data_IF_434873602186
#
_entry.id   IF_434873602186
#
_cell.length_a   1.000
_cell.length_b   1.000
_cell.length_c   1.000
_cell.angle_alpha   90.00
_cell.angle_beta   90.00
_cell.angle_gamma   90.00
#
_symmetry.space_group_name_H-M   'P 1'
#
loop_
_entity.id
_entity.type
_entity.pdbx_description
1 polymer ?
#
# COMPACT_ATOMS: atom_id res chain seq x y z
N UNK A 1 -4.11 -32.28 85.11
CA UNK A 1 -2.62 -32.52 84.39
C UNK A 1 -3.04 -33.82 83.15
N UNK A 2 -2.74 -33.42 82.40
CA UNK A 2 -1.72 -32.62 81.10
C UNK A 2 -2.22 -32.25 80.20
N UNK A 3 -1.87 -31.07 79.53
CA UNK A 3 -1.92 -30.17 78.17
C UNK A 3 -1.26 -30.96 77.07
N UNK A 4 -1.73 -31.91 75.78
CA UNK A 4 -0.71 -32.34 74.82
C UNK A 4 -1.29 -31.52 73.50
N UNK A 5 -0.64 -30.19 73.06
CA UNK A 5 -1.31 -29.25 71.64
C UNK A 5 -0.35 -30.64 70.83
N UNK A 6 -1.46 -30.90 69.46
CA UNK A 6 -1.11 -31.10 68.52
C UNK A 6 -1.07 -29.69 67.33
N UNK A 7 0.48 -29.51 67.46
CA UNK A 7 0.30 -28.49 66.37
C UNK A 7 0.83 -29.19 64.61
N UNK A 8 -0.57 -28.44 64.33
CA UNK A 8 -0.73 -29.36 62.92
C UNK A 8 -0.13 -28.05 62.29
N UNK A 9 1.16 -28.10 61.63
CA UNK A 9 2.06 -27.42 60.66
C UNK A 9 1.19 -27.22 59.21
N UNK A 10 0.56 -26.74 58.77
CA UNK A 10 -0.38 -26.26 57.41
C UNK A 10 1.23 -26.57 56.50
N UNK A 11 1.14 -27.10 55.69
CA UNK A 11 2.27 -27.06 54.50
C UNK A 11 1.02 -27.06 53.10
N UNK A 12 1.35 -25.56 53.06
CA UNK A 12 0.38 -25.11 52.16
C UNK A 12 1.18 -25.34 50.99
N UNK A 13 0.66 -26.72 50.08
CA UNK A 13 0.97 -26.63 48.67
C UNK A 13 1.03 -24.97 47.83
N UNK A 14 1.96 -24.74 47.28
CA UNK A 14 1.69 -23.95 46.50
C UNK A 14 1.81 -24.34 44.92
N UNK A 15 -0.15 -24.31 44.56
CA UNK A 15 -0.30 -24.93 43.32
C UNK A 15 0.66 -24.04 42.08
N UNK A 16 1.42 -24.33 41.82
CA UNK A 16 2.01 -23.83 40.51
C UNK A 16 0.81 -24.09 39.41
N UNK A 17 0.28 -22.87 39.37
CA UNK A 17 -0.94 -22.64 38.37
C UNK A 17 0.32 -22.68 37.28
N UNK A 18 0.32 -23.30 36.44
CA UNK A 18 0.80 -23.06 35.09
C UNK A 18 -0.63 -22.62 34.14
N UNK A 19 -0.04 -21.10 34.05
CA UNK A 19 -1.48 -20.67 33.02
C UNK A 19 -0.83 -21.78 31.55
N UNK A 20 -1.69 -22.48 31.17
CA UNK A 20 -2.10 -22.97 30.06
C UNK A 20 -2.66 -21.77 29.12
N UNK A 21 -2.02 -21.09 28.09
CA UNK A 21 -2.42 -19.57 27.19
C UNK A 21 -3.56 -20.68 26.98
N UNK A 22 -4.63 -20.14 27.00
CA UNK A 22 -6.40 -20.78 26.75
C UNK A 22 -5.94 -20.54 25.00
N UNK A 23 -6.64 -21.90 24.25
CA UNK A 23 -6.20 -21.48 22.94
C UNK A 23 -7.77 -21.45 23.16
N UNK A 24 -7.75 -19.77 23.03
CA UNK A 24 -8.82 -18.76 22.22
C UNK A 24 -9.36 -19.53 20.55
N UNK A 25 -10.45 -19.89 20.41
CA UNK A 25 -10.66 -20.06 19.44
C UNK A 25 -10.28 -18.92 17.87
N UNK A 26 -9.82 -20.05 17.50
CA UNK A 26 -8.76 -19.43 15.93
C UNK A 26 -9.88 -19.03 15.10
N UNK A 27 -9.82 -17.82 14.71
CA UNK A 27 -10.82 -17.44 13.60
C UNK A 27 -11.10 -18.56 12.60
N UNK A 28 -12.10 -18.45 11.78
CA UNK A 28 -12.86 -19.10 11.06
C UNK A 28 -11.45 -18.48 9.77
N UNK A 29 -11.04 -19.73 9.07
CA UNK A 29 -10.13 -19.19 7.43
C UNK A 29 -11.56 -17.67 6.61
N UNK A 30 -10.89 -17.01 6.36
CA UNK A 30 -11.36 -16.15 5.20
C UNK A 30 -10.17 -15.72 4.27
N UNK A 31 -10.73 -15.63 3.21
CA UNK A 31 -10.29 -15.15 1.60
C UNK A 31 -9.30 -13.35 1.95
N UNK A 32 -7.70 -13.62 1.97
CA UNK A 32 -7.93 -12.46 1.81
C UNK A 32 -6.91 -12.05 0.44
N UNK A 33 -7.05 -10.80 -0.15
CA UNK A 33 -6.81 -11.13 -1.45
C UNK A 33 -6.09 -9.06 -1.26
N UNK A 34 -4.82 -9.36 -2.37
CA UNK A 34 -3.79 -7.88 -2.59
C UNK A 34 -4.33 -7.12 -3.64
N UNK A 35 -4.46 -5.81 -4.00
CA UNK A 35 -4.49 -5.72 -5.24
C UNK A 35 -3.30 -4.50 -5.62
N UNK A 36 -3.23 -4.24 -6.69
CA UNK A 36 -2.36 -2.98 -7.52
C UNK A 36 -2.77 -1.96 -7.83
N UNK A 37 -2.72 -0.91 -7.86
CA UNK A 37 -2.80 0.16 -8.69
C UNK A 37 -1.71 1.05 -8.36
N UNK A 38 -1.15 1.87 -9.51
CA UNK A 38 -0.66 3.24 -9.51
C UNK A 38 -1.10 4.51 -9.50
N UNK A 39 0.03 5.81 -9.06
CA UNK A 39 -0.12 7.04 -9.28
C UNK A 39 1.10 7.38 -10.83
N UNK A 40 0.09 8.24 -11.29
CA UNK A 40 0.59 8.98 -12.50
C UNK A 40 2.21 8.84 -12.72
N UNK A 41 2.53 8.49 -13.51
CA UNK A 41 4.16 9.07 -14.16
C UNK A 41 3.92 9.60 -14.96
N UNK A 42 5.26 10.15 -15.36
CA UNK A 42 5.45 11.04 -16.85
C UNK A 42 6.22 10.41 -17.86
N UNK A 43 5.84 9.36 -18.22
CA UNK A 43 6.45 8.03 -19.11
C UNK A 43 5.46 7.32 -19.69
N UNK A 44 5.51 6.72 -21.00
CA UNK A 44 4.70 6.18 -21.63
C UNK A 44 4.31 4.89 -21.28
N UNK A 45 5.18 3.98 -20.76
CA UNK A 45 5.15 2.42 -20.22
C UNK A 45 6.43 2.40 -18.64
N UNK A 46 6.03 1.36 -17.77
CA UNK A 46 6.70 0.88 -16.55
C UNK A 46 6.55 -0.28 -16.51
N UNK A 47 7.44 -1.23 -17.19
CA UNK A 47 7.35 -2.73 -16.83
C UNK A 47 8.43 -3.15 -15.73
N UNK A 48 7.56 -4.00 -14.60
CA UNK A 48 8.29 -3.97 -13.42
C UNK A 48 8.23 -5.79 -13.26
N UNK A 49 9.22 -6.04 -13.43
CA UNK A 49 8.98 -7.63 -12.97
C UNK A 49 9.11 -7.92 -12.01
N UNK A 50 7.52 -8.84 -11.81
CA UNK A 50 7.45 -9.30 -10.20
C UNK A 50 7.57 -10.39 -10.20
N UNK A 51 8.25 -11.11 -8.99
CA UNK A 51 8.55 -12.57 -9.17
C UNK A 51 7.79 -13.08 -7.91
N UNK A 52 7.48 -12.72 -6.86
CA UNK A 52 6.38 -13.20 -5.54
C UNK A 52 5.76 -12.15 -4.63
N UNK A 53 4.37 -12.88 -4.18
CA UNK A 53 3.68 -11.56 -3.15
C UNK A 53 3.48 -12.17 -2.04
N UNK A 54 4.25 -12.21 -0.81
CA UNK A 54 3.70 -12.85 0.65
C UNK A 54 3.30 -11.62 1.35
N UNK A 55 2.54 -12.30 2.52
CA UNK A 55 1.53 -11.82 3.60
C UNK A 55 2.43 -12.29 5.39
N UNK A 56 2.69 -11.42 5.73
CA UNK A 56 2.70 -11.98 7.34
C UNK A 56 1.47 -11.87 8.09
N UNK A 57 1.05 -12.95 8.49
CA UNK A 57 -0.06 -13.31 9.18
C UNK A 57 -0.19 -13.52 10.32
N UNK A 58 -0.77 -12.73 11.13
CA UNK A 58 -0.65 -12.89 12.66
C UNK A 58 -1.69 -13.73 13.48
N UNK A 59 -1.74 -15.11 13.52
CA UNK A 59 -2.85 -15.51 14.44
C UNK A 59 -2.88 -15.02 15.58
N UNK A 60 -2.32 -14.09 16.44
CA UNK A 60 -2.47 -14.44 17.65
C UNK A 60 -3.30 -12.75 17.83
N UNK A 61 -4.02 -12.58 18.09
CA UNK A 61 -4.65 -11.16 18.06
C UNK A 61 -4.09 -10.19 18.88
N UNK A 62 -2.99 -9.54 18.43
CA UNK A 62 -2.71 -8.36 19.16
C UNK A 62 -3.09 -6.77 19.02
N UNK A 63 -3.31 -6.69 19.80
CA UNK A 63 -3.93 -5.48 20.07
C UNK A 63 -3.42 -3.82 19.75
N UNK A 64 -2.10 -3.97 19.32
CA UNK A 64 -1.17 -2.51 19.05
C UNK A 64 -0.75 -2.64 18.51
N UNK A 65 -1.50 -2.60 16.74
CA UNK A 65 -0.86 -2.86 15.46
C UNK A 65 0.66 -1.96 15.07
N UNK A 66 0.46 -0.54 15.69
CA UNK A 66 1.40 0.28 15.36
C UNK A 66 3.04 -0.10 16.56
N UNK A 67 2.51 -0.78 18.04
CA UNK A 67 3.48 -1.18 18.29
C UNK A 67 4.58 -2.84 17.65
N UNK A 68 3.58 -3.09 16.66
CA UNK A 68 3.74 -4.12 16.16
C UNK A 68 4.46 -3.79 15.28
N UNK A 69 4.15 -3.21 14.15
CA UNK A 69 4.88 -2.85 13.01
C UNK A 69 6.52 -2.20 13.67
N UNK A 70 6.39 -1.32 14.42
CA UNK A 70 7.70 -0.90 15.68
C UNK A 70 8.25 -1.66 15.98
N UNK A 71 8.04 -2.90 16.44
CA UNK A 71 9.05 -3.76 17.47
C UNK A 71 9.27 -5.21 15.91
N UNK A 72 8.34 -5.28 15.36
CA UNK A 72 8.66 -5.91 14.10
C UNK A 72 10.04 -5.35 12.31
N UNK A 73 10.67 -4.21 13.20
CA UNK A 73 11.21 -3.26 12.75
C UNK A 73 12.63 -3.74 13.21
N UNK A 74 13.46 -3.69 11.94
CA UNK A 74 15.27 -4.14 12.56
C UNK A 74 15.69 -2.94 12.79
N UNK A 75 16.10 -2.37 14.30
CA UNK A 75 16.70 -1.21 14.59
C UNK A 75 18.07 -0.54 14.26
N UNK A 76 18.30 -1.50 13.03
CA UNK A 76 19.58 -0.96 11.73
C UNK A 76 19.30 -0.24 10.61
N UNK A 77 18.11 -1.16 10.79
CA UNK A 77 17.51 -0.32 8.95
C UNK A 77 15.89 0.28 9.06
N UNK A 78 15.37 0.86 9.89
CA UNK A 78 13.68 1.09 9.84
C UNK A 78 14.03 2.37 10.68
N UNK A 79 14.35 3.53 10.39
CA UNK A 79 14.14 5.08 11.22
C UNK A 79 12.86 5.54 11.01
N UNK A 80 11.82 5.03 11.64
CA UNK A 80 10.45 6.05 11.83
C UNK A 80 9.97 7.08 10.68
N UNK A 81 8.82 6.83 10.08
CA UNK A 81 8.08 6.63 10.58
C UNK A 81 6.60 7.65 10.13
N UNK A 82 5.58 6.64 9.32
CA UNK A 82 4.12 7.52 9.25
C UNK A 82 3.64 6.43 8.66
N UNK A 83 2.19 6.19 8.47
CA UNK A 83 1.03 5.44 8.10
C UNK A 83 1.69 5.30 6.74
N UNK A 84 1.56 4.13 6.62
CA UNK A 84 1.38 4.01 4.62
C UNK A 84 2.67 4.49 4.33
N UNK A 85 4.03 4.46 4.91
CA UNK A 85 4.84 4.40 3.59
C UNK A 85 5.98 3.55 3.86
N UNK A 86 6.75 3.21 2.18
CA UNK A 86 7.61 1.97 1.82
C UNK A 86 8.52 2.11 2.87
N UNK A 87 8.90 1.04 2.99
CA UNK A 87 10.53 0.90 3.01
C UNK A 87 11.28 0.19 2.11
N UNK A 88 11.96 0.42 1.41
CA UNK A 88 12.87 0.25 0.30
C UNK A 88 13.94 -0.32 0.84
N UNK A 89 14.77 -1.61 0.62
CA UNK A 89 15.65 -2.46 0.90
C UNK A 89 16.16 -3.73 0.58
N UNK A 90 17.31 -3.81 -0.19
CA UNK A 90 17.83 -4.39 -0.57
C UNK A 90 18.08 -5.60 0.34
N UNK A 91 18.73 -5.35 1.48
CA UNK A 91 19.27 -5.96 2.64
C UNK A 91 18.53 -7.08 2.87
N UNK A 92 18.75 -8.42 3.22
CA UNK A 92 18.57 -9.43 3.85
C UNK A 92 17.71 -8.86 5.15
N UNK A 93 16.51 -9.24 5.52
CA UNK A 93 15.82 -9.48 6.35
C UNK A 93 16.69 -10.17 7.76
N UNK A 94 16.89 -9.50 8.71
CA UNK A 94 16.93 -10.29 10.06
C UNK A 94 15.75 -10.63 10.60
N UNK A 95 15.00 -11.27 10.58
CA UNK A 95 13.97 -12.18 10.87
C UNK A 95 12.42 -12.84 9.58
N UNK A 96 13.12 -14.14 9.59
CA UNK A 96 11.92 -15.22 9.58
C UNK A 96 11.47 -15.21 10.82
N UNK A 97 11.65 -14.29 11.73
CA UNK A 97 10.70 -14.68 13.27
C UNK A 97 9.15 -14.95 13.02
N UNK A 98 9.25 -15.92 13.54
CA UNK A 98 7.58 -16.13 13.85
C UNK A 98 7.22 -15.43 15.00
N UNK A 99 7.79 -14.55 15.78
CA UNK A 99 7.15 -13.35 17.00
C UNK A 99 6.27 -12.83 16.47
N UNK A 100 5.94 -12.39 15.38
CA UNK A 100 4.49 -10.95 15.24
C UNK A 100 4.09 -11.91 13.37
N UNK A 101 4.06 -13.20 13.23
CA UNK A 101 3.03 -14.03 12.43
C UNK A 101 4.42 -14.51 11.13
N UNK A 102 3.72 -14.97 11.00
CA UNK A 102 4.20 -16.27 9.59
C UNK A 102 3.74 -15.23 8.15
N UNK A 103 4.73 -15.99 7.26
CA UNK A 103 4.50 -15.17 5.91
C UNK A 103 3.97 -16.86 5.46
N UNK A 104 3.12 -16.01 4.20
CA UNK A 104 2.30 -17.03 3.99
C UNK A 104 2.54 -16.66 2.12
N UNK A 105 2.85 -17.18 1.13
CA UNK A 105 2.82 -16.82 -0.33
C UNK A 105 1.68 -16.63 -0.95
N UNK A 106 1.32 -15.41 -1.63
CA UNK A 106 -0.17 -15.78 -2.39
C UNK A 106 -0.51 -16.18 -3.20
N UNK A 107 -1.23 -16.70 -4.21
CA UNK A 107 -1.24 -17.22 -5.61
C UNK A 107 -1.05 -16.29 -6.39
N UNK A 108 -0.35 -16.17 -6.61
CA UNK A 108 0.64 -15.15 -7.43
C UNK A 108 1.42 -15.48 -8.83
N UNK A 109 0.85 -14.80 -10.08
CA UNK A 109 1.52 -15.41 -11.30
C UNK A 109 3.00 -14.55 -11.49
N UNK A 110 4.01 -15.10 -11.34
CA UNK A 110 5.52 -14.43 -11.85
C UNK A 110 4.85 -13.81 -13.35
N UNK A 111 5.94 -12.56 -13.33
CA UNK A 111 6.16 -11.73 -14.82
C UNK A 111 6.34 -10.63 -14.79
N UNK A 112 6.85 -9.47 -15.91
CA UNK A 112 6.44 -8.73 -16.24
C UNK A 112 5.35 -7.76 -16.22
N UNK A 113 4.94 -6.73 -15.68
CA UNK A 113 3.57 -6.22 -15.56
C UNK A 113 4.02 -4.42 -15.64
N UNK A 114 3.01 -4.13 -16.86
CA UNK A 114 3.01 -2.50 -17.11
C UNK A 114 2.03 -1.96 -16.06
N UNK A 115 2.92 -1.50 -14.72
CA UNK A 115 2.40 -0.80 -13.81
C UNK A 115 1.39 0.81 -14.05
N UNK A 116 1.59 1.49 -15.12
CA UNK A 116 1.53 2.50 -15.72
C UNK A 116 0.05 2.03 -16.33
N UNK A 117 -0.37 1.07 -16.28
CA UNK A 117 -2.08 0.62 -16.52
C UNK A 117 -3.08 0.26 -15.29
N UNK A 118 -2.28 0.46 -14.15
CA UNK A 118 -2.77 0.62 -13.30
C UNK A 118 -3.46 1.57 -12.96
N UNK A 119 -3.30 2.90 -13.51
CA UNK A 119 -3.73 4.12 -13.17
C UNK A 119 -5.42 4.13 -13.54
N UNK A 120 -6.01 5.50 -12.98
CA UNK A 120 -7.22 5.82 -13.26
C UNK A 120 -8.78 4.64 -12.71
N UNK A 121 -8.14 3.87 -11.72
CA UNK A 121 -9.31 3.61 -11.09
C UNK A 121 -9.01 1.42 -11.43
N UNK A 122 -8.17 1.46 -12.34
CA UNK A 122 -7.90 -0.10 -12.66
C UNK A 122 -7.27 -0.82 -11.56
N UNK A 123 -7.77 -1.96 -11.45
CA UNK A 123 -6.48 -2.32 -10.39
C UNK A 123 -6.21 -3.93 -10.56
N UNK A 124 -5.09 -4.33 -10.49
CA UNK A 124 -5.06 -5.75 -10.62
C UNK A 124 -4.91 -6.83 -9.80
N UNK A 125 -5.59 -7.84 -9.47
CA UNK A 125 -5.20 -8.63 -8.04
C UNK A 125 -3.72 -9.68 -8.33
N UNK A 126 -3.06 -9.09 -7.23
CA UNK A 126 -1.62 -9.19 -7.03
C UNK A 126 -1.69 -10.92 -6.36
N UNK A 127 -2.71 -11.30 -6.05
CA UNK A 127 -3.05 -12.77 -5.44
C UNK A 127 -4.10 -12.48 -3.99
N UNK A 128 -4.23 -13.75 -4.12
CA UNK A 128 -5.17 -14.01 -2.74
C UNK A 128 -4.81 -15.23 -1.87
N UNK A 129 -4.93 -15.61 -0.35
CA UNK A 129 -4.32 -16.62 0.39
C UNK A 129 -5.78 -16.66 0.98
N UNK A 130 -5.93 -17.73 1.40
CA UNK A 130 -6.69 -18.53 2.51
C UNK A 130 -6.47 -18.36 3.90
N UNK A 131 -6.61 -17.26 4.94
CA UNK A 131 -5.94 -16.93 6.10
C UNK A 131 -6.97 -17.22 7.45
N UNK A 132 -6.34 -17.50 8.45
CA UNK A 132 -6.81 -17.85 9.95
C UNK A 132 -6.69 -16.20 10.91
N UNK A 133 -5.96 -15.39 10.05
CA UNK A 133 -5.50 -14.38 10.92
C UNK A 133 -5.18 -13.28 10.52
N UNK A 134 -4.84 -12.08 10.75
CA UNK A 134 -4.50 -10.56 10.17
C UNK A 134 -3.56 -10.39 9.48
N UNK A 135 -4.11 -9.63 8.38
CA UNK A 135 -2.52 -9.30 7.75
C UNK A 135 -1.79 -8.44 8.45
N UNK A 136 -0.50 -7.95 8.57
CA UNK A 136 0.50 -7.08 8.82
C UNK A 136 1.25 -6.62 7.80
N UNK A 137 1.93 -7.45 7.65
CA UNK A 137 3.11 -6.76 6.37
C UNK A 137 2.99 -7.70 5.44
N UNK A 138 2.83 -7.23 3.92
CA UNK A 138 2.82 -7.49 2.53
C UNK A 138 4.63 -7.73 2.36
N UNK A 139 5.18 -8.37 1.59
CA UNK A 139 6.52 -8.06 0.96
C UNK A 139 6.44 -8.48 -0.48
N UNK A 140 7.02 -7.74 -1.87
CA UNK A 140 6.84 -8.15 -2.88
C UNK A 140 8.34 -8.02 -3.69
N UNK A 141 8.60 -9.48 -4.49
CA UNK A 141 10.05 -9.69 -4.87
C UNK A 141 9.97 -9.22 -6.07
N UNK A 142 10.93 -8.11 -6.19
CA UNK A 142 11.19 -7.99 -8.01
C UNK A 142 12.25 -8.44 -8.40
N UNK A 143 12.25 -8.53 -9.65
CA UNK A 143 13.51 -9.42 -10.61
C UNK A 143 14.03 -7.90 -11.32
N UNK A 144 15.22 -8.46 -12.15
CA UNK A 144 16.14 -6.96 -12.64
C UNK A 144 15.71 -7.19 -14.27
N UNK A 145 14.19 -7.26 -15.10
CA UNK A 145 13.96 -7.32 -16.27
C UNK A 145 13.01 -6.29 -15.95
N UNK A 146 12.91 -4.83 -15.62
CA UNK A 146 12.28 -4.24 -15.84
C UNK A 146 13.48 -3.14 -16.82
N UNK A 147 12.21 -2.21 -16.89
CA UNK A 147 12.06 -1.38 -17.95
C UNK A 147 11.06 -0.16 -18.12
N UNK A 148 11.63 1.12 -18.58
CA UNK A 148 10.75 2.24 -19.34
C UNK A 148 10.51 2.71 -20.10
N UNK A 149 9.57 2.73 -21.18
CA UNK A 149 9.11 3.45 -22.47
C UNK A 149 9.32 5.04 -22.19
N UNK A 150 9.66 5.93 -22.73
CA UNK A 150 9.55 7.51 -22.92
C UNK A 150 10.28 8.07 -24.22
N UNK A 151 8.71 8.63 -24.40
CA UNK A 151 8.81 9.25 -26.10
C UNK A 151 8.72 8.09 -27.18
N UNK A 152 8.13 6.60 -27.04
CA UNK A 152 8.24 5.55 -27.92
C UNK A 152 9.65 4.60 -27.56
N UNK A 153 10.75 5.63 -26.81
CA UNK A 153 12.14 4.79 -26.63
C UNK A 153 11.82 3.70 -25.49
N UNK A 154 12.31 2.27 -25.55
CA UNK A 154 12.51 2.00 -24.30
C UNK A 154 14.03 2.20 -23.69
N UNK A 155 13.65 1.88 -22.15
CA UNK A 155 15.08 2.25 -22.19
C UNK A 155 15.23 1.18 -20.31
N UNK A 156 16.44 0.71 -20.49
CA UNK A 156 16.65 -0.08 -18.94
C UNK A 156 16.61 0.39 -17.73
N UNK A 157 15.06 -0.23 -16.66
CA UNK A 157 15.40 0.15 -15.55
C UNK A 157 16.04 -0.52 -14.06
N UNK A 158 17.22 0.16 -13.51
CA UNK A 158 18.10 -0.71 -13.09
C UNK A 158 17.48 -0.24 -11.94
N UNK A 159 17.31 -1.36 -10.66
CA UNK A 159 16.95 -1.06 -9.18
C UNK A 159 18.27 -0.27 -8.59
N UNK A 160 17.98 0.25 -7.86
CA UNK A 160 18.67 1.05 -6.80
C UNK A 160 19.60 0.76 -6.76
N UNK A 161 19.44 -0.89 -5.95
CA UNK A 161 20.24 -1.38 -5.34
C UNK A 161 20.44 -2.57 -5.66
N UNK A 162 21.94 -3.37 -5.71
CA UNK A 162 22.26 -4.32 -6.06
C UNK A 162 22.40 -5.71 -5.07
N UNK A 163 21.78 -5.81 -3.97
CA UNK A 163 21.52 -6.98 -3.35
C UNK A 163 21.10 -8.22 -4.13
N UNK A 164 21.26 -9.13 -3.47
CA UNK A 164 20.37 -10.55 -3.89
C UNK A 164 18.84 -10.20 -3.85
N UNK A 165 18.76 -9.56 -2.99
CA UNK A 165 17.02 -9.77 -2.17
C UNK A 165 16.35 -8.36 -2.18
N UNK A 166 15.49 -8.36 -3.59
CA UNK A 166 14.51 -7.04 -3.79
C UNK A 166 13.37 -6.94 -3.11
N UNK A 167 13.04 -7.61 -1.66
CA UNK A 167 11.80 -7.24 -1.42
C UNK A 167 11.59 -5.71 -1.30
N UNK A 168 10.41 -5.33 -1.56
CA UNK A 168 9.92 -4.59 -0.91
C UNK A 168 8.80 -4.73 0.33
N UNK A 169 8.82 -4.04 1.71
CA UNK A 169 8.18 -4.56 2.47
C UNK A 169 6.98 -3.14 3.14
N UNK A 170 5.65 -3.07 3.30
CA UNK A 170 4.85 -2.64 2.96
C UNK A 170 3.98 -2.95 4.82
N UNK A 171 3.73 -2.47 5.45
CA UNK A 171 3.14 -2.68 6.84
C UNK A 171 1.65 -2.29 6.14
N UNK A 172 0.68 -3.07 7.31
CA UNK A 172 -0.53 -3.18 7.25
C UNK A 172 -1.41 -2.61 8.31
N UNK A 173 -1.89 -1.39 8.23
CA UNK A 173 -2.45 -1.40 9.41
C UNK A 173 -4.40 -1.76 9.51
N UNK A 174 -5.09 -1.26 10.30
CA UNK A 174 -6.39 -1.68 10.67
C UNK A 174 -6.99 -0.90 9.43
N UNK A 175 -6.62 0.18 9.07
CA UNK A 175 -7.01 1.32 8.59
C UNK A 175 -7.03 0.87 7.36
N UNK A 176 -6.09 -0.02 6.69
CA UNK A 176 -5.68 -0.57 5.21
C UNK A 176 -6.53 -1.80 4.63
N UNK A 177 -7.05 -2.60 5.74
CA UNK A 177 -7.77 -3.59 6.05
C UNK A 177 -9.03 -3.39 5.32
N UNK A 178 -9.61 -3.60 4.13
CA UNK A 178 -11.16 -3.73 3.79
C UNK A 178 -11.80 -5.00 4.19
N UNK A 179 -12.78 -4.47 5.00
CA UNK A 179 -13.60 -6.47 5.56
C UNK A 179 -15.08 -6.30 4.50
N UNK A 180 -15.30 -7.23 3.81
CA UNK A 180 -16.46 -7.53 2.72
C UNK A 180 -17.65 -7.43 3.57
N UNK A 181 -18.01 -7.73 3.20
CA UNK A 181 -19.98 -8.40 4.08
C UNK A 181 -20.16 -9.38 4.04
N UNK A 182 -19.19 -10.42 3.48
CA UNK A 182 -19.04 -11.91 3.69
C UNK A 182 -17.46 -12.69 4.47
N UNK A 183 -17.01 -11.64 4.73
CA UNK A 183 -15.95 -11.50 5.55
C UNK A 183 -14.64 -11.76 5.42
N UNK A 184 -14.05 -11.94 3.79
CA UNK A 184 -13.28 -11.64 3.20
C UNK A 184 -12.62 -10.09 3.28
N UNK A 185 -11.10 -10.17 2.97
CA UNK A 185 -10.12 -9.36 3.79
C UNK A 185 -9.76 -8.46 1.79
N UNK A 186 -9.29 -7.57 2.12
CA UNK A 186 -8.64 -7.17 0.59
C UNK A 186 -8.06 -5.76 1.32
N UNK A 187 -6.43 -5.99 0.76
CA UNK A 187 -5.87 -5.22 1.31
C UNK A 187 -5.58 -4.36 -0.40
N UNK A 188 -5.30 -2.59 -0.61
CA UNK A 188 -5.05 -2.38 -1.61
C UNK A 188 -3.49 -1.74 -1.74
N UNK A 189 -2.52 -1.92 -2.81
CA UNK A 189 -1.69 -1.11 -3.09
C UNK A 189 -1.65 -0.58 -3.82
N UNK A 190 -0.69 1.34 -3.64
CA UNK A 190 -0.50 2.11 -4.57
C UNK A 190 1.28 2.11 -5.15
N UNK A 191 1.74 1.80 -5.85
CA UNK A 191 3.14 1.95 -6.47
C UNK A 191 3.21 3.21 -7.05
N UNK A 192 3.69 4.26 -6.14
CA UNK A 192 4.00 5.79 -7.12
C UNK A 192 5.34 5.65 -7.96
N UNK A 193 4.78 5.23 -8.74
CA UNK A 193 5.80 5.49 -9.71
C UNK A 193 6.43 7.18 -10.13
N UNK A 194 5.88 7.96 -10.12
CA UNK A 194 6.11 8.98 -10.40
C UNK A 194 7.55 9.45 -8.95
N UNK A 195 6.84 8.72 -7.57
CA UNK A 195 8.32 8.89 -6.64
C UNK A 195 9.29 7.67 -6.97
N UNK A 196 8.83 6.65 -7.77
CA UNK A 196 9.81 5.45 -7.81
C UNK A 196 10.58 5.59 -8.48
N UNK A 197 10.47 6.25 -9.99
CA UNK A 197 11.03 6.11 -11.06
C UNK A 197 12.19 7.80 -11.49
N UNK A 198 13.26 7.54 -11.26
CA UNK A 198 14.29 8.57 -11.42
C UNK A 198 15.23 8.56 -12.90
N UNK A 199 15.18 9.52 -13.16
CA UNK A 199 15.88 9.75 -14.73
C UNK A 199 17.08 10.72 -14.01
N UNK A 200 18.33 10.24 -14.86
CA UNK A 200 19.70 11.18 -14.88
C UNK A 200 20.46 10.47 -15.88
N UNK A 201 20.61 11.80 -16.64
CA UNK A 201 21.44 11.59 -18.28
C UNK A 201 20.95 10.64 -19.16
N UNK A 202 19.73 10.28 -18.79
CA UNK A 202 18.95 9.29 -20.00
C UNK A 202 19.26 7.77 -19.47
N UNK A 203 19.92 7.65 -18.21
CA UNK A 203 19.91 6.23 -17.64
C UNK A 203 18.71 6.74 -16.30
N UNK A 204 17.70 5.48 -16.22
CA UNK A 204 16.87 5.53 -15.19
C UNK A 204 17.05 4.23 -14.23
N UNK A 205 16.41 4.67 -12.72
CA UNK A 205 16.61 3.67 -11.65
C UNK A 205 15.52 3.84 -11.03
N UNK A 206 15.41 2.63 -10.35
CA UNK A 206 14.16 2.62 -9.91
C UNK A 206 14.11 2.44 -8.40
N UNK A 207 13.59 3.09 -7.19
CA UNK A 207 13.14 3.40 -6.15
C UNK A 207 12.16 2.89 -5.68
N UNK A 208 11.46 1.57 -5.32
CA UNK A 208 10.09 1.43 -5.19
C UNK A 208 9.29 2.16 -4.16
N UNK A 209 8.72 2.76 -4.78
CA UNK A 209 7.74 3.20 -3.63
C UNK A 209 6.05 2.54 -3.55
N UNK A 210 5.84 1.79 -2.66
CA UNK A 210 4.35 1.71 -2.42
C UNK A 210 3.76 1.32 -1.02
N UNK A 211 2.44 1.98 -1.13
CA UNK A 211 1.91 2.35 0.22
C UNK A 211 0.24 1.63 -0.15
N UNK A 212 -0.12 1.13 1.30
CA UNK A 212 -0.96 1.22 1.44
C UNK A 212 -2.37 1.79 1.09
N UNK A 213 -2.96 1.59 0.34
CA UNK A 213 -4.50 2.73 0.05
C UNK A 213 -5.38 2.51 1.16
N UNK A 214 -5.96 3.42 1.70
CA UNK A 214 -7.04 3.48 3.07
C UNK A 214 -8.02 2.40 2.50
N UNK A 215 -8.56 1.49 3.97
CA UNK A 215 -9.78 0.61 3.27
C UNK A 215 -11.26 1.47 2.97
N UNK A 216 -11.43 2.31 3.85
CA UNK A 216 -12.63 2.80 3.21
C UNK A 216 -12.74 3.20 1.99
N UNK A 217 -12.08 3.25 1.21
CA UNK A 217 -11.82 3.61 -0.02
C UNK A 217 -13.01 4.52 -0.63
N UNK A 218 -13.12 5.67 0.39
CA UNK A 218 -14.60 5.48 0.56
C UNK A 218 -15.00 6.97 -0.51
N UNK A 219 -13.64 7.87 -0.77
CA UNK A 219 -13.72 8.66 -1.80
C UNK A 219 -13.13 8.36 -2.97
N UNK A 220 -13.79 8.21 -4.08
CA UNK A 220 -13.53 8.47 -5.56
C UNK A 220 -13.97 9.81 -6.47
N UNK A 221 -13.26 10.26 -6.91
CA UNK A 221 -13.35 11.69 -7.21
C UNK A 221 -13.08 11.32 -9.05
N UNK A 222 -14.31 11.42 -9.93
CA UNK A 222 -14.04 10.82 -11.16
C UNK A 222 -14.24 11.79 -11.93
N UNK A 223 -13.71 12.10 -13.14
CA UNK A 223 -14.01 13.06 -14.35
C UNK A 223 -13.55 12.87 -15.51
N UNK A 224 -13.74 13.99 -16.74
CA UNK A 224 -12.91 14.41 -17.73
C UNK A 224 -12.32 15.51 -18.03
N UNK A 225 -10.90 15.28 -18.91
CA UNK A 225 -10.35 16.74 -19.01
C UNK A 225 -9.73 16.57 -20.10
N UNK A 226 -9.77 17.48 -20.56
CA UNK A 226 -9.65 18.01 -22.11
C UNK A 226 -9.00 19.25 -22.77
N UNK A 227 -8.67 19.29 -23.60
CA UNK A 227 -8.30 18.54 -24.39
C UNK A 227 -7.31 17.83 -24.23
N UNK A 228 -6.87 16.72 -24.98
CA UNK A 228 -5.81 15.88 -24.73
C UNK A 228 -4.41 16.59 -24.87
N UNK A 229 -4.22 17.62 -26.17
CA UNK A 229 -2.67 18.41 -26.53
C UNK A 229 -2.99 19.27 -25.50
N UNK A 230 -3.43 19.77 -24.32
CA UNK A 230 -2.72 20.61 -23.32
C UNK A 230 -2.41 19.93 -22.25
N UNK A 231 -2.01 18.14 -22.57
CA UNK A 231 -1.52 17.58 -21.30
C UNK A 231 -2.08 17.74 -20.22
N UNK A 232 -2.79 17.60 -19.66
CA UNK A 232 -3.43 18.31 -18.42
C UNK A 232 -3.23 17.00 -17.08
N UNK A 233 -2.75 17.70 -16.37
CA UNK A 233 -2.70 17.08 -15.12
C UNK A 233 -3.66 17.65 -13.80
N UNK A 234 -4.48 16.83 -13.41
CA UNK A 234 -5.21 16.89 -12.32
C UNK A 234 -4.92 16.69 -10.84
N UNK A 235 -4.40 17.93 -10.14
CA UNK A 235 -4.22 17.42 -8.43
C UNK A 235 -5.53 18.42 -7.68
N UNK A 236 -5.82 17.51 -7.14
CA UNK A 236 -6.41 17.39 -6.05
C UNK A 236 -6.21 17.36 -4.58
N UNK A 237 -6.15 18.39 -4.04
CA UNK A 237 -5.57 19.40 -2.56
C UNK A 237 -6.16 19.89 -1.95
N UNK A 238 -5.75 19.87 -0.13
CA UNK A 238 -6.20 20.39 0.69
C UNK A 238 -4.73 20.83 1.27
N UNK A 239 -4.64 21.30 2.99
CA UNK A 239 -3.92 21.70 3.95
C UNK A 239 -2.95 20.38 3.75
N UNK A 240 -3.13 19.14 4.06
CA UNK A 240 -3.06 17.76 4.49
C UNK A 240 -2.83 16.75 3.81
N UNK A 241 -3.66 16.85 2.44
CA UNK A 241 -3.81 15.45 1.13
C UNK A 241 -3.41 16.20 0.32
N UNK A 242 -2.40 15.72 -1.11
CA UNK A 242 -2.49 15.57 -2.41
C UNK A 242 -3.06 14.58 -2.80
N UNK A 243 -3.61 14.61 -3.89
CA UNK A 243 -3.41 13.66 -5.17
C UNK A 243 -3.21 14.30 -6.69
N UNK A 244 -2.89 13.64 -7.23
CA UNK A 244 -2.54 13.90 -8.98
C UNK A 244 -2.53 12.52 -9.30
N UNK A 245 -3.63 13.15 -10.65
CA UNK A 245 -3.68 12.08 -11.88
C UNK A 245 -3.19 12.57 -13.16
N UNK A 246 -2.83 11.84 -14.07
CA UNK A 246 -3.08 12.05 -15.46
C UNK A 246 -4.24 11.28 -16.04
N UNK A 247 -5.20 12.22 -16.71
CA UNK A 247 -6.60 11.29 -17.46
C UNK A 247 -5.79 10.36 -18.49
N UNK A 248 -6.71 9.72 -18.82
CA UNK A 248 -6.68 8.38 -20.14
C UNK A 248 -6.44 9.31 -21.40
N UNK A 249 -6.85 8.73 -22.88
CA UNK A 249 -6.54 9.53 -24.02
C UNK A 249 -8.05 9.84 -24.21
N UNK A 250 -8.67 9.20 -23.81
CA UNK A 250 -10.63 9.67 -23.52
C UNK A 250 -10.69 11.00 -22.58
N UNK A 251 -9.69 11.07 -21.94
CA UNK A 251 -9.97 12.25 -21.35
C UNK A 251 -10.20 11.45 -19.57
N UNK A 252 -10.61 10.56 -19.49
CA UNK A 252 -11.53 10.22 -18.12
C UNK A 252 -10.15 10.10 -17.15
N UNK A 253 -10.30 10.47 -15.58
CA UNK A 253 -9.50 10.55 -14.77
C UNK A 253 -10.29 9.69 -13.34
N UNK A 254 -9.55 9.16 -12.35
CA UNK A 254 -9.97 8.60 -11.24
C UNK A 254 -8.78 8.89 -10.06
N UNK A 255 -9.40 9.11 -9.33
CA UNK A 255 -8.30 9.58 -7.84
C UNK A 255 -9.38 8.97 -6.58
N UNK A 256 -8.32 7.74 -5.86
CA UNK A 256 -9.18 7.62 -4.66
C UNK A 256 -7.78 7.67 -3.62
N UNK A 257 -8.85 7.32 -2.56
CA UNK A 257 -7.54 7.27 -1.09
C UNK A 257 -7.30 8.57 -0.57
N UNK A 258 -8.49 9.57 -0.95
CA UNK A 258 -8.04 11.19 -0.27
C UNK A 258 -9.41 10.76 1.00
N UNK A 259 -9.09 11.75 2.06
CA UNK A 259 -9.66 12.12 3.41
C UNK A 259 -11.32 12.39 3.26
N UNK A 260 -12.49 12.82 3.78
CA UNK A 260 -13.34 13.53 3.67
C UNK A 260 -12.61 14.68 4.19
N UNK A 261 -13.36 15.91 3.14
CA UNK A 261 -13.03 17.14 3.35
C UNK A 261 -13.29 18.27 2.17
N UNK A 262 -12.72 19.38 2.22
CA UNK A 262 -12.85 20.63 1.27
C UNK A 262 -11.54 21.23 0.28
N UNK A 263 -11.43 20.68 -0.51
CA UNK A 263 -10.67 20.14 -1.13
C UNK A 263 -10.93 21.27 -2.51
N UNK A 264 -9.64 21.56 -3.17
CA UNK A 264 -9.31 22.50 -4.78
C UNK A 264 -8.86 21.48 -5.78
N UNK A 265 -9.53 21.74 -6.62
CA UNK A 265 -9.26 20.72 -8.14
C UNK A 265 -8.40 21.65 -9.14
N UNK A 266 -7.21 21.69 -9.50
CA UNK A 266 -6.23 21.97 -9.95
C UNK A 266 -6.51 21.27 -11.52
N UNK A 267 -6.14 21.92 -12.92
CA UNK A 267 -5.98 21.68 -14.02
C UNK A 267 -4.96 22.34 -14.13
N UNK A 268 -3.89 21.56 -14.36
CA UNK A 268 -2.40 22.44 -15.29
C UNK A 268 -2.39 21.86 -16.54
N UNK A 269 -2.04 22.89 -16.82
CA UNK A 269 -1.63 22.40 -18.44
C UNK A 269 -0.29 22.46 -18.48
N UNK A 270 -0.22 20.96 -19.19
CA UNK A 270 1.36 20.70 -19.58
C UNK A 270 2.12 21.47 -20.86
N UNK A 271 1.13 22.01 -21.65
CA UNK A 271 1.22 22.88 -22.58
C UNK A 271 1.52 24.36 -22.55
N UNK A 272 1.84 24.49 -22.53
CA UNK A 272 1.99 26.32 -22.31
C UNK A 272 0.92 27.22 -23.19
N UNK A 273 0.83 26.42 -24.42
CA UNK A 273 -0.67 27.15 -25.32
C UNK A 273 -1.74 27.06 -24.28
N UNK A 274 -2.13 26.66 -23.47
CA UNK A 274 -3.23 26.85 -22.77
C UNK A 274 -3.26 27.02 -21.25
N UNK A 275 -4.29 27.33 -20.39
CA UNK A 275 -4.29 28.10 -19.65
C UNK A 275 -5.35 27.20 -18.04
N UNK A 276 -3.86 27.03 -17.35
CA UNK A 276 -4.77 26.37 -16.09
C UNK A 276 -5.99 26.94 -15.53
N UNK A 277 -6.74 25.85 -14.64
CA UNK A 277 -8.20 26.28 -14.47
C UNK A 277 -8.03 25.71 -12.76
N UNK A 278 -8.58 26.50 -11.64
CA UNK A 278 -8.60 25.37 -10.51
C UNK A 278 -10.30 25.81 -10.43
N UNK A 279 -10.99 25.00 -9.94
CA UNK A 279 -12.26 24.87 -9.12
C UNK A 279 -11.66 24.48 -7.47
N UNK A 280 -12.18 25.17 -7.09
CA UNK A 280 -11.86 26.13 -5.42
C UNK A 280 -13.38 25.58 -4.34
N UNK A 281 -12.77 25.16 -2.80
CA UNK A 281 -13.72 24.95 -2.22
C UNK A 281 -14.67 23.75 -2.85
N UNK A 282 -14.58 23.14 -3.20
CA UNK A 282 -15.20 21.35 -3.35
C UNK A 282 -15.11 20.94 -2.15
N UNK A 283 -16.42 20.42 -2.07
CA UNK A 283 -16.47 19.58 -0.90
C UNK A 283 -16.72 18.21 -1.27
N UNK A 284 -15.83 17.14 -0.35
CA UNK A 284 -16.23 15.83 -0.96
C UNK A 284 -16.81 15.42 0.39
N UNK A 285 -18.09 15.24 0.35
CA UNK A 285 -19.08 14.60 1.49
C UNK A 285 -19.53 13.55 1.69
N UNK A 286 -19.88 12.61 0.23
CA UNK A 286 -20.21 11.50 0.11
C UNK A 286 -18.94 10.67 -0.45
N UNK A 287 -19.22 9.38 -0.70
CA UNK A 287 -18.16 8.39 -1.37
C UNK A 287 -17.81 8.28 -2.94
N UNK A 288 -18.58 9.13 -3.58
CA UNK A 288 -18.50 8.92 -4.65
C UNK A 288 -18.33 10.23 -5.27
N UNK A 289 -17.53 11.14 -6.31
CA UNK A 289 -17.65 11.99 -6.73
C UNK A 289 -17.25 12.14 -8.28
N UNK A 290 -18.30 12.83 -8.81
CA UNK A 290 -18.23 13.05 -10.26
C UNK A 290 -17.87 14.60 -10.96
N UNK A 291 -16.96 15.05 -10.90
CA UNK A 291 -16.38 15.78 -11.26
C UNK A 291 -16.97 16.92 -12.48
N UNK A 292 -17.91 17.76 -12.87
CA UNK A 292 -18.05 18.44 -14.34
C UNK A 292 -16.98 17.97 -15.11
N UNK A 293 -17.19 17.83 -16.70
CA UNK A 293 -16.37 17.64 -17.66
C UNK A 293 -15.56 19.35 -17.92
N UNK A 294 -14.60 19.33 -17.51
CA UNK A 294 -13.60 20.44 -17.97
C UNK A 294 -12.72 20.59 -19.01
N UNK A 295 -12.43 21.13 -19.87
CA UNK A 295 -12.01 21.76 -20.95
C UNK A 295 -11.06 23.21 -20.70
N UNK A 296 -10.05 23.14 -20.92
CA UNK A 296 -8.92 24.13 -20.71
C UNK A 296 -9.54 25.03 -22.09
N UNK A 297 -8.71 26.47 -21.60
CA UNK A 297 -8.36 26.97 -22.91
C UNK A 297 -7.40 27.62 -23.48
N UNK A 298 -7.19 27.68 -24.64
CA UNK A 298 -5.82 28.05 -24.95
C UNK A 298 -6.04 30.11 -24.37
N UNK A 299 -4.76 30.41 -24.77
CA UNK A 299 -3.71 31.71 -24.31
C UNK A 299 -4.89 32.46 -25.57
#
# INVERSE_FOLDING_TARGET
MQKLFFLFTAVMLLSLMSCKKSDDPKPAPHLLSVYLSDNPADLDEVRIDIHSVEVKIDEGNSGDEQMIARLDDNRSNDSLGAPGLTLWHGGIPAGDSNEYGKWMALDFTPGVYDILKLRNGIDMLLGSVETPGTVRKIRVALGNNNSVVKEGTQYPLSLSDDSTNHHIYIDVLKESRIINGDGSVAVYLDFDLGRSVTENEGSYLLFPYLRTLPADRSLEIEGYAFPAEAAVMVSVYNNTDTATVLPGDDGYFKIRGLELGRYNVKYHAGNSAYKDTTIQNFDITINKVVLPEMTLSKH
#
